data_IF_576300298363
#
_entry.id   IF_576300298363
#
_cell.length_a   1.000
_cell.length_b   1.000
_cell.length_c   1.000
_cell.angle_alpha   90.00
_cell.angle_beta   90.00
_cell.angle_gamma   90.00
#
_symmetry.space_group_name_H-M   'P 1'
#
loop_
_entity.id
_entity.type
_entity.pdbx_description
1 polymer ?
#
# COMPACT_ATOMS: atom_id res chain seq x y z
N UNK A 1 46.69 -12.08 55.38
CA UNK A 1 45.78 -11.08 54.62
C UNK A 1 45.82 -11.49 53.30
N UNK A 2 44.98 -12.51 52.12
CA UNK A 2 45.54 -12.69 50.99
C UNK A 2 44.11 -11.72 50.43
N UNK A 3 45.37 -10.74 49.33
CA UNK A 3 44.46 -9.82 48.42
C UNK A 3 43.80 -10.83 47.24
N UNK A 4 42.50 -10.91 46.93
CA UNK A 4 42.14 -11.24 45.73
C UNK A 4 42.36 -10.42 44.39
N UNK A 5 43.35 -10.98 43.57
CA UNK A 5 43.39 -10.93 42.81
C UNK A 5 42.32 -10.38 41.39
N UNK A 6 42.42 -9.21 40.90
CA UNK A 6 40.80 -9.19 39.78
C UNK A 6 41.00 -10.00 38.43
N UNK A 7 39.84 -10.80 38.23
CA UNK A 7 39.41 -11.45 37.26
C UNK A 7 39.74 -10.78 36.37
N UNK A 8 40.76 -10.67 35.07
CA UNK A 8 40.74 -10.65 33.89
C UNK A 8 39.26 -11.03 33.05
N UNK A 9 38.84 -9.69 32.61
CA UNK A 9 37.45 -10.04 31.51
C UNK A 9 38.07 -10.07 30.25
N UNK A 10 38.39 -11.35 29.92
CA UNK A 10 38.88 -11.75 28.61
C UNK A 10 37.12 -10.89 27.42
N UNK A 11 38.36 -9.82 26.60
CA UNK A 11 37.32 -9.34 26.28
C UNK A 11 37.12 -10.20 24.84
N UNK A 12 35.71 -10.82 24.59
CA UNK A 12 35.59 -11.40 23.26
C UNK A 12 35.75 -10.79 21.84
N UNK A 13 37.07 -10.88 20.95
CA UNK A 13 37.45 -10.18 19.61
C UNK A 13 36.56 -10.97 18.87
N UNK A 14 35.46 -10.07 18.66
CA UNK A 14 34.38 -9.80 17.38
C UNK A 14 35.22 -9.93 16.22
N UNK A 15 35.74 -10.85 15.22
CA UNK A 15 35.70 -10.72 14.41
C UNK A 15 34.92 -10.67 13.00
N UNK A 16 34.84 -9.45 12.77
CA UNK A 16 33.67 -9.26 12.32
C UNK A 16 34.09 -9.19 10.29
N UNK A 17 33.66 -10.21 9.42
CA UNK A 17 34.36 -10.22 8.24
C UNK A 17 34.19 -8.43 7.43
N UNK A 18 34.92 -8.51 6.41
CA UNK A 18 35.56 -7.50 5.64
C UNK A 18 33.99 -7.65 5.05
N UNK A 19 33.20 -6.49 5.19
CA UNK A 19 31.41 -6.15 5.10
C UNK A 19 31.14 -5.98 3.46
N UNK A 20 30.95 -6.24 2.88
CA UNK A 20 30.33 -6.26 1.60
C UNK A 20 28.97 -5.18 1.88
N UNK A 21 28.51 -3.83 1.61
CA UNK A 21 27.45 -3.32 1.37
C UNK A 21 26.50 -2.91 0.10
N UNK A 22 26.03 -2.94 0.03
CA UNK A 22 24.89 -2.80 -0.58
C UNK A 22 23.57 -2.33 -0.60
N UNK A 23 22.77 -1.39 -1.52
CA UNK A 23 22.04 -0.38 -1.50
C UNK A 23 20.42 -0.69 -2.43
N UNK A 24 19.56 -0.79 -2.38
CA UNK A 24 18.24 -0.85 -2.93
C UNK A 24 17.51 0.16 -2.82
N UNK A 25 16.87 0.06 -3.80
CA UNK A 25 15.27 1.49 -3.45
C UNK A 25 14.18 0.91 -3.54
N UNK A 26 13.66 0.38 -2.74
CA UNK A 26 12.58 -0.08 -2.36
C UNK A 26 11.13 0.55 -2.96
N UNK A 27 11.08 1.71 -3.60
CA UNK A 27 10.24 2.02 -4.27
C UNK A 27 10.24 1.96 -6.15
N UNK A 28 11.12 1.56 -6.07
CA UNK A 28 11.61 1.61 -7.34
C UNK A 28 10.47 -0.39 -7.61
N UNK A 29 10.28 -0.90 -6.79
CA UNK A 29 9.43 -2.34 -6.51
C UNK A 29 7.98 -1.83 -7.03
N UNK A 30 7.52 -1.05 -7.13
CA UNK A 30 6.19 -0.39 -7.10
C UNK A 30 6.07 -0.14 -8.58
N UNK A 31 7.28 -0.41 -8.90
CA UNK A 31 6.95 0.39 -10.60
C UNK A 31 6.16 -0.56 -11.60
N UNK A 32 5.26 -0.25 -12.48
CA UNK A 32 4.44 -0.74 -13.08
C UNK A 32 5.06 -1.60 -13.93
N UNK A 33 6.26 -1.20 -14.45
CA UNK A 33 6.96 -1.62 -15.52
C UNK A 33 8.48 -2.52 -15.71
N UNK A 34 8.76 -1.93 -14.66
CA UNK A 34 10.53 -2.32 -14.29
C UNK A 34 10.56 -2.68 -12.62
N UNK A 35 9.29 -2.98 -12.34
CA UNK A 35 8.91 -3.09 -10.56
C UNK A 35 8.80 -4.82 -10.56
N UNK A 36 8.61 -5.36 -9.26
CA UNK A 36 8.33 -6.48 -9.10
C UNK A 36 6.68 -6.72 -9.64
N UNK A 37 6.47 -7.88 -10.48
CA UNK A 37 5.88 -8.25 -11.47
C UNK A 37 4.73 -8.44 -10.24
N UNK A 38 4.33 -9.20 -9.29
CA UNK A 38 3.58 -9.36 -8.44
C UNK A 38 3.05 -8.43 -7.57
N UNK A 39 4.06 -7.13 -7.33
CA UNK A 39 2.98 -6.23 -7.06
C UNK A 39 1.85 -5.34 -8.28
N UNK A 40 2.91 -5.40 -9.11
CA UNK A 40 1.49 -4.96 -10.46
C UNK A 40 0.21 -5.99 -10.00
N UNK A 41 0.22 -7.20 -10.20
CA UNK A 41 -0.30 -7.93 -10.22
C UNK A 41 -1.16 -7.85 -8.96
N UNK A 42 -1.27 -7.47 -7.70
CA UNK A 42 -1.50 -7.33 -6.23
C UNK A 42 -2.76 -6.47 -6.67
N UNK A 43 -1.56 -5.36 -6.84
CA UNK A 43 -2.53 -3.94 -7.51
C UNK A 43 -3.58 -3.76 -8.39
N UNK A 44 -3.48 -4.46 -9.08
CA UNK A 44 -4.50 -4.51 -10.57
C UNK A 44 -5.37 -5.38 -9.83
N UNK A 45 -5.38 -6.56 -9.16
CA UNK A 45 -6.43 -7.11 -8.54
C UNK A 45 -6.90 -6.71 -7.45
N UNK A 46 -6.46 -5.82 -6.40
CA UNK A 46 -7.15 -5.09 -5.20
C UNK A 46 -8.25 -4.11 -5.77
N UNK A 47 -7.56 -3.26 -6.65
CA UNK A 47 -8.31 -2.33 -7.71
C UNK A 47 -9.50 -2.60 -8.42
N UNK A 48 -9.54 -4.18 -8.85
CA UNK A 48 -10.53 -4.81 -9.76
C UNK A 48 -11.62 -5.15 -8.77
N UNK A 49 -11.36 -5.44 -7.40
CA UNK A 49 -12.44 -6.21 -6.60
C UNK A 49 -12.86 -5.12 -5.77
N UNK A 50 -12.17 -3.67 -5.23
CA UNK A 50 -13.33 -2.38 -5.37
C UNK A 50 -13.85 -1.58 -6.26
N UNK A 51 -13.85 -1.72 -7.42
CA UNK A 51 -14.09 -1.23 -8.90
C UNK A 51 -15.62 -0.46 -8.72
N UNK A 52 -16.44 -1.84 -8.30
CA UNK A 52 -17.82 -1.57 -8.18
C UNK A 52 -18.20 -0.43 -6.85
N UNK A 53 -17.29 -1.01 -5.61
CA UNK A 53 -17.74 -0.26 -4.55
C UNK A 53 -17.74 1.36 -4.71
N UNK A 54 -16.56 1.47 -5.37
CA UNK A 54 -16.22 3.24 -5.80
C UNK A 54 -17.16 3.36 -6.99
N UNK A 55 -17.61 2.93 -8.12
CA UNK A 55 -18.57 3.17 -8.70
C UNK A 55 -19.92 3.78 -7.71
N UNK A 56 -20.15 2.75 -7.17
CA UNK A 56 -21.67 3.18 -6.84
C UNK A 56 -21.67 3.57 -5.53
N UNK A 57 -19.99 4.67 -4.84
CA UNK A 57 -20.12 6.22 -3.98
C UNK A 57 -20.04 6.81 -4.92
N UNK A 58 -19.48 6.86 -6.34
CA UNK A 58 -19.64 7.74 -7.34
C UNK A 58 -21.01 8.14 -7.71
N UNK A 59 -21.87 7.05 -7.78
CA UNK A 59 -23.12 7.17 -8.58
C UNK A 59 -24.22 7.68 -7.40
N UNK A 60 -24.11 7.56 -5.56
CA UNK A 60 -24.58 7.88 -4.52
C UNK A 60 -24.43 9.24 -4.52
N UNK A 61 -22.73 9.74 -5.36
CA UNK A 61 -22.30 11.13 -4.50
C UNK A 61 -23.44 12.46 -6.05
N UNK A 62 -23.10 11.57 -6.97
CA UNK A 62 -23.64 12.20 -8.63
C UNK A 62 -25.59 12.16 -8.16
N UNK A 63 -26.03 11.31 -7.58
CA UNK A 63 -27.02 11.33 -6.81
C UNK A 63 -27.71 12.77 -5.91
N UNK A 64 -26.95 12.82 -5.27
CA UNK A 64 -26.66 13.65 -4.05
C UNK A 64 -26.65 14.76 -4.76
N UNK A 65 -25.61 15.55 -5.70
CA UNK A 65 -25.69 16.48 -6.41
C UNK A 65 -27.12 16.74 -7.18
N UNK A 66 -27.29 16.12 -8.16
CA UNK A 66 -28.71 16.10 -8.36
C UNK A 66 -30.16 16.44 -7.79
N UNK A 67 -29.74 15.93 -6.32
CA UNK A 67 -31.20 16.50 -5.06
C UNK A 67 -30.58 17.64 -4.67
N UNK A 68 -29.31 17.85 -4.53
CA UNK A 68 -28.89 19.41 -4.24
C UNK A 68 -29.27 20.01 -5.26
N UNK A 69 -29.59 20.50 -6.72
CA UNK A 69 -29.87 21.22 -7.77
C UNK A 69 -31.25 21.52 -7.89
N UNK A 70 -31.94 19.96 -7.44
CA UNK A 70 -33.40 20.13 -7.41
C UNK A 70 -33.95 21.01 -6.43
N UNK A 71 -33.57 20.73 -5.02
CA UNK A 71 -33.94 21.72 -3.88
C UNK A 71 -33.53 23.29 -4.05
N UNK A 72 -32.61 23.41 -4.76
CA UNK A 72 -32.34 24.40 -4.87
C UNK A 72 -33.03 25.50 -6.24
N UNK A 73 -33.42 24.64 -7.03
CA UNK A 73 -34.71 25.02 -8.34
C UNK A 73 -35.54 25.19 -7.21
N UNK A 74 -36.35 24.21 -6.79
CA UNK A 74 -37.48 24.13 -5.53
C UNK A 74 -37.81 25.79 -4.91
N UNK A 75 -36.40 26.24 -4.45
CA UNK A 75 -36.29 27.15 -3.23
C UNK A 75 -36.24 28.35 -3.80
N UNK A 76 -35.61 28.32 -5.42
CA UNK A 76 -35.31 29.86 -6.05
C UNK A 76 -37.03 29.95 -7.12
N UNK A 77 -38.09 29.29 -7.34
CA UNK A 77 -39.46 29.58 -7.82
C UNK A 77 -39.92 30.89 -7.74
N UNK A 78 -39.73 31.59 -8.72
CA UNK A 78 -40.25 32.67 -8.73
C UNK A 78 -41.22 33.27 -7.72
N UNK A 79 -41.47 34.37 -7.46
CA UNK A 79 -42.57 35.14 -6.71
C UNK A 79 -44.20 34.77 -7.04
N UNK A 80 -45.14 34.18 -6.53
CA UNK A 80 -46.69 33.79 -6.99
C UNK A 80 -46.48 32.55 -7.33
N UNK A 81 -45.31 31.72 -7.21
CA UNK A 81 -45.68 29.96 -7.84
C UNK A 81 -45.59 29.25 -6.66
N UNK A 82 -46.80 28.90 -6.45
CA UNK A 82 -46.77 27.49 -4.82
C UNK A 82 -45.67 26.79 -5.09
N UNK A 83 -44.67 26.62 -3.73
CA UNK A 83 -44.19 25.69 -3.54
C UNK A 83 -44.28 24.78 -3.16
N UNK A 84 -44.37 23.09 -3.64
CA UNK A 84 -44.95 22.17 -2.50
C UNK A 84 -43.83 21.63 -1.73
N UNK A 85 -44.44 22.41 -0.58
CA UNK A 85 -43.27 22.26 0.62
C UNK A 85 -43.33 20.81 1.19
N UNK A 86 -44.47 19.62 0.87
CA UNK A 86 -44.00 18.28 1.36
C UNK A 86 -42.86 18.08 0.06
N UNK A 87 -43.15 18.30 -0.93
CA UNK A 87 -42.24 17.73 -1.76
C UNK A 87 -40.77 18.29 -1.76
N UNK A 88 -40.45 19.25 -1.32
CA UNK A 88 -39.27 19.79 -1.01
C UNK A 88 -38.30 19.82 0.13
N UNK A 89 -39.71 19.02 1.21
CA UNK A 89 -39.11 18.27 2.78
C UNK A 89 -38.43 17.41 2.16
N UNK A 90 -39.26 15.98 1.63
CA UNK A 90 -38.95 14.81 1.00
C UNK A 90 -37.72 14.58 0.61
N UNK A 91 -37.36 15.59 -0.23
CA UNK A 91 -36.02 15.99 -1.29
C UNK A 91 -35.34 16.49 -0.53
N UNK A 92 -35.41 17.01 1.07
CA UNK A 92 -34.28 17.38 1.79
C UNK A 92 -34.15 16.24 2.55
N UNK A 93 -35.14 15.54 3.41
CA UNK A 93 -35.18 14.52 4.20
C UNK A 93 -34.32 12.82 3.34
N UNK A 94 -34.17 13.00 1.79
CA UNK A 94 -33.70 11.53 0.87
C UNK A 94 -32.15 12.07 0.75
N UNK A 95 -32.18 13.66 0.61
CA UNK A 95 -30.60 14.18 0.19
C UNK A 95 -29.78 14.13 1.98
N UNK A 96 -30.14 13.88 3.26
CA UNK A 96 -29.92 14.08 4.43
C UNK A 96 -29.16 12.37 4.40
N UNK A 97 -30.49 11.52 4.30
CA UNK A 97 -30.16 9.91 4.54
C UNK A 97 -29.19 9.62 3.23
N UNK A 98 -29.06 10.00 1.81
CA UNK A 98 -28.08 9.86 1.14
C UNK A 98 -26.83 10.07 1.35
N UNK A 99 -26.36 11.18 1.78
CA UNK A 99 -24.85 11.60 2.52
C UNK A 99 -24.98 10.93 3.63
N UNK A 100 -25.65 10.34 4.52
CA UNK A 100 -25.23 9.43 5.56
C UNK A 100 -24.81 8.29 4.84
N UNK A 101 -25.50 7.66 4.21
CA UNK A 101 -25.30 6.08 3.55
C UNK A 101 -24.29 6.47 2.76
N UNK A 102 -24.02 7.31 2.39
CA UNK A 102 -22.79 7.66 1.02
C UNK A 102 -21.38 7.61 2.28
N UNK A 103 -21.77 8.64 3.00
CA UNK A 103 -20.05 8.68 4.46
C UNK A 103 -19.84 7.36 4.38
N UNK A 104 -21.10 7.00 5.22
CA UNK A 104 -20.70 5.16 6.05
C UNK A 104 -20.68 4.21 4.66
N UNK A 105 -20.88 4.07 3.98
CA UNK A 105 -20.47 3.24 2.22
C UNK A 105 -18.95 3.84 2.39
N UNK A 106 -18.62 4.99 2.03
CA UNK A 106 -17.33 5.39 1.99
C UNK A 106 -16.27 5.07 2.94
N UNK A 107 -16.65 5.05 3.86
CA UNK A 107 -15.50 4.75 5.23
C UNK A 107 -15.82 3.28 5.35
N UNK A 108 -16.80 2.18 5.55
CA UNK A 108 -16.83 0.92 5.33
C UNK A 108 -15.66 0.44 3.76
N UNK A 109 -16.11 1.14 2.98
CA UNK A 109 -15.22 0.60 1.79
C UNK A 109 -13.70 0.98 1.86
N UNK A 110 -13.15 1.86 2.64
CA UNK A 110 -11.85 2.46 2.72
C UNK A 110 -11.14 1.40 3.71
N UNK A 111 -11.74 0.92 4.77
CA UNK A 111 -11.62 -0.06 5.96
C UNK A 111 -11.36 -1.68 5.37
N UNK A 112 -12.78 -1.83 4.73
CA UNK A 112 -11.88 -2.90 4.07
C UNK A 112 -10.75 -2.88 2.40
N UNK A 113 -10.75 -2.19 2.46
CA UNK A 113 -9.68 -1.66 1.08
C UNK A 113 -8.68 -1.67 1.94
N UNK A 114 -8.20 -0.79 2.87
CA UNK A 114 -7.18 -0.98 3.97
C UNK A 114 -6.70 -2.63 4.11
N UNK A 115 -7.83 -3.42 4.92
CA UNK A 115 -7.47 -4.81 5.21
C UNK A 115 -7.29 -5.79 4.20
N UNK A 116 -7.78 -5.57 3.12
CA UNK A 116 -7.80 -6.58 1.85
C UNK A 116 -6.15 -5.84 1.02
N UNK A 117 -5.82 -4.51 1.67
CA UNK A 117 -4.56 -4.44 0.83
C UNK A 117 -3.51 -5.37 1.96
N UNK A 118 -3.83 -4.96 3.13
CA UNK A 118 -2.65 -5.95 4.05
C UNK A 118 -2.94 -7.50 3.71
N UNK A 119 -3.63 -8.06 3.97
CA UNK A 119 -3.70 -9.48 3.25
C UNK A 119 -2.93 -9.73 2.29
N UNK A 120 -3.05 -8.80 0.80
CA UNK A 120 -2.66 -9.06 -0.03
C UNK A 120 -0.98 -9.10 -0.17
N UNK A 121 -0.79 -7.97 0.69
CA UNK A 121 0.91 -7.15 0.51
C UNK A 121 1.42 -7.82 1.46
N UNK A 122 1.18 -8.16 2.82
CA UNK A 122 1.92 -9.15 3.51
C UNK A 122 2.66 -10.30 3.49
N UNK A 123 2.13 -11.44 2.77
CA UNK A 123 2.69 -12.48 1.71
C UNK A 123 3.86 -12.06 0.74
N UNK A 124 3.61 -11.14 -0.13
CA UNK A 124 4.20 -10.63 -0.90
C UNK A 124 5.57 -9.83 -0.56
N UNK A 125 5.70 -9.03 0.77
CA UNK A 125 6.70 -8.85 1.35
C UNK A 125 7.37 -9.71 2.42
N UNK A 126 6.69 -10.53 2.81
CA UNK A 126 7.46 -11.70 3.70
C UNK A 126 8.42 -12.24 2.75
N UNK A 127 8.00 -13.05 1.53
CA UNK A 127 8.49 -13.70 0.14
C UNK A 127 9.96 -12.48 -0.48
N UNK A 128 9.40 -11.21 -0.89
CA UNK A 128 10.48 -10.36 -1.14
C UNK A 128 11.80 -10.46 0.13
N UNK A 129 11.53 -10.83 1.46
CA UNK A 129 12.60 -10.26 2.28
C UNK A 129 13.15 -11.52 2.10
N UNK A 130 12.88 -12.72 2.51
CA UNK A 130 13.24 -14.03 2.00
C UNK A 130 13.96 -14.23 0.93
N UNK A 131 13.76 -13.32 -0.36
CA UNK A 131 14.29 -13.50 -1.44
C UNK A 131 15.67 -12.37 -1.53
N UNK A 132 15.53 -11.65 -0.50
CA UNK A 132 16.47 -10.54 -0.72
C UNK A 132 17.02 -11.05 0.29
N UNK A 133 17.39 -12.09 1.38
CA UNK A 133 17.96 -12.43 2.19
C UNK A 133 19.12 -13.56 1.39
N UNK A 134 18.30 -14.20 0.56
CA UNK A 134 18.69 -15.51 -0.20
C UNK A 134 19.81 -14.50 -1.27
N UNK A 135 19.69 -13.71 -1.92
CA UNK A 135 19.89 -12.96 -3.23
C UNK A 135 21.12 -12.13 -1.98
N UNK A 136 21.59 -11.78 -1.22
CA UNK A 136 22.37 -11.49 -0.10
C UNK A 136 23.43 -12.49 0.17
N UNK A 137 22.92 -13.41 0.54
CA UNK A 137 23.76 -14.78 1.17
C UNK A 137 24.78 -15.01 -0.14
N UNK A 138 24.00 -15.33 -1.32
CA UNK A 138 24.76 -16.20 -2.88
C UNK A 138 25.55 -14.99 -2.80
N UNK A 139 25.70 -13.69 -3.23
CA UNK A 139 26.61 -12.36 -3.36
C UNK A 139 27.58 -12.38 -2.08
N UNK A 140 27.91 -12.95 -0.86
CA UNK A 140 28.39 -12.41 0.01
C UNK A 140 27.83 -10.79 0.71
N UNK A 141 26.99 -10.28 0.46
CA UNK A 141 26.20 -8.98 0.79
C UNK A 141 26.15 -9.33 2.52
N UNK A 142 26.65 -8.37 3.35
CA UNK A 142 26.46 -8.32 5.03
C UNK A 142 25.37 -7.87 5.25
N UNK A 143 25.37 -6.47 4.04
CA UNK A 143 24.27 -4.96 4.50
C UNK A 143 23.58 -4.75 3.33
N UNK A 144 22.69 -4.72 2.96
CA UNK A 144 21.34 -4.26 2.52
C UNK A 144 20.90 -2.85 2.98
N UNK A 145 20.74 -1.39 2.56
CA UNK A 145 19.93 -0.42 3.19
C UNK A 145 19.03 0.03 1.80
N UNK A 146 18.24 0.54 2.56
CA UNK A 146 17.24 0.80 0.99
C UNK A 146 17.28 1.98 1.75
N UNK A 147 17.91 2.54 0.05
CA UNK A 147 18.09 4.13 -0.30
C UNK A 147 17.03 4.90 -0.15
N UNK A 148 15.91 4.17 0.17
CA UNK A 148 14.47 5.12 -0.52
C UNK A 148 14.26 5.57 1.42
N UNK A 149 14.51 5.02 1.67
CA UNK A 149 14.45 5.27 3.75
C UNK A 149 15.31 5.76 4.45
N UNK A 150 16.74 5.83 4.14
CA UNK A 150 18.51 6.48 4.73
C UNK A 150 18.25 7.36 3.69
N UNK A 151 18.60 8.80 4.39
CA UNK A 151 19.02 9.70 3.69
C UNK A 151 20.60 9.51 3.55
N UNK A 152 21.47 8.98 2.06
CA UNK A 152 22.65 8.59 1.71
C UNK A 152 23.12 9.90 0.76
N UNK A 153 24.02 10.79 1.34
CA UNK A 153 24.70 11.65 0.11
C UNK A 153 25.56 11.48 -0.98
N UNK A 154 25.78 10.54 -1.07
CA UNK A 154 26.66 9.83 -2.47
C UNK A 154 26.68 7.60 -2.34
N UNK A 155 25.89 7.33 -3.56
CA UNK A 155 26.33 5.64 -3.65
C UNK A 155 26.77 5.88 -4.66
N UNK A 156 27.66 4.75 -5.27
CA UNK A 156 28.14 4.35 -6.34
C UNK A 156 27.41 3.37 -6.95
N UNK A 157 27.11 3.44 -8.23
CA UNK A 157 26.38 2.61 -8.58
C UNK A 157 26.61 1.34 -8.46
N UNK A 158 27.64 0.49 -8.44
CA UNK A 158 28.96 -0.60 -7.72
C UNK A 158 27.78 -1.43 -7.62
N UNK A 159 27.09 -0.60 -6.07
CA UNK A 159 27.01 -1.05 -5.11
C UNK A 159 25.30 -1.48 -5.32
N UNK A 160 24.63 -0.80 -5.97
CA UNK A 160 23.51 -0.39 -6.02
C UNK A 160 22.71 -1.82 -6.92
N UNK A 161 21.87 -2.69 -6.66
CA UNK A 161 21.61 -4.26 -6.71
C UNK A 161 20.11 -3.85 -6.99
N UNK A 162 19.72 -3.04 -6.97
CA UNK A 162 17.67 -2.78 -7.22
C UNK A 162 17.39 -3.43 -8.22
N UNK A 163 18.00 -2.69 -9.67
CA UNK A 163 17.19 -4.22 -11.04
C UNK A 163 17.84 -5.38 -11.22
N UNK A 164 19.56 -5.64 -10.50
CA UNK A 164 19.99 -7.42 -10.28
C UNK A 164 18.10 -7.91 -9.55
N UNK A 165 18.48 -7.31 -7.97
CA UNK A 165 17.37 -8.10 -7.39
C UNK A 165 16.14 -8.32 -8.22
N UNK A 166 15.32 -7.01 -8.81
CA UNK A 166 14.14 -7.29 -9.54
C UNK A 166 14.00 -8.28 -10.53
N UNK A 167 15.21 -8.52 -11.36
CA UNK A 167 14.98 -9.08 -12.61
C UNK A 167 15.17 -10.74 -11.85
N UNK A 168 16.06 -11.06 -11.10
CA UNK A 168 16.50 -12.24 -9.96
C UNK A 168 15.06 -13.14 -9.35
N UNK A 169 14.18 -11.47 -8.98
CA UNK A 169 13.17 -12.12 -8.23
C UNK A 169 11.78 -12.29 -9.02
N UNK A 170 11.56 -11.49 -10.03
CA UNK A 170 10.75 -11.75 -11.26
C UNK A 170 10.98 -13.22 -12.00
N UNK A 171 12.23 -13.53 -12.53
CA UNK A 171 12.59 -14.69 -12.81
C UNK A 171 12.08 -15.61 -12.16
N UNK A 172 12.41 -16.23 -10.90
CA UNK A 172 12.29 -16.90 -9.88
C UNK A 172 10.77 -16.82 -9.37
N UNK A 173 9.88 -15.97 -9.36
CA UNK A 173 8.69 -15.37 -9.08
C UNK A 173 7.66 -14.92 -9.82
N UNK A 174 7.29 -15.64 -10.86
CA UNK A 174 6.16 -14.71 -12.10
C UNK A 174 5.11 -14.28 -11.68
N UNK A 175 4.29 -13.92 -12.24
CA UNK A 175 3.29 -12.79 -11.38
C UNK A 175 2.16 -13.89 -11.95
N UNK A 176 1.84 -15.09 -12.71
CA UNK A 176 0.95 -16.25 -12.77
C UNK A 176 1.16 -16.82 -11.85
N UNK A 177 2.11 -17.16 -11.02
CA UNK A 177 2.73 -18.61 -10.72
C UNK A 177 1.87 -18.46 -8.53
N UNK A 178 1.21 -17.43 -8.75
CA UNK A 178 -0.06 -17.50 -7.49
C UNK A 178 -1.45 -18.03 -7.65
N UNK A 179 -2.02 -19.13 -7.34
CA UNK A 179 -2.89 -19.93 -6.93
C UNK A 179 -2.88 -21.23 -6.81
N UNK A 180 -1.90 -21.88 -6.22
CA UNK A 180 -2.77 -23.30 -5.67
C UNK A 180 -2.45 -22.92 -4.91
N UNK A 181 -4.31 -22.87 -4.13
CA UNK A 181 -4.04 -23.88 -2.66
C UNK A 181 -3.53 -24.50 -2.44
N UNK A 182 -2.88 -24.66 -1.35
CA UNK A 182 -2.26 -25.81 -0.36
C UNK A 182 -3.69 -26.96 0.22
N UNK A 183 -3.22 -27.86 0.07
CA UNK A 183 -4.64 -29.08 0.00
C UNK A 183 -5.01 -29.14 1.55
#
# INVERSE_FOLDING_TARGET
MAQPTPATSASATVNLPNGRMAVIYTDAFLDSKTGIAKFASVVTKLNAEFQKTKDDITAMQTRGATLETEINKLREAPEGTPIDQRSLQTKIDQLEQLKKDTQRKAEDAQAAYNKRRQELFGPLQDEIGRALETFAKARGINVILDAAQVPLLYIADSIDVTRAFITEFNSKNPATASATPAP
#
